data_IF_933715783614
#
_entry.id   IF_933715783614
#
_cell.length_a   1.000
_cell.length_b   1.000
_cell.length_c   1.000
_cell.angle_alpha   90.00
_cell.angle_beta   90.00
_cell.angle_gamma   90.00
#
_symmetry.space_group_name_H-M   'P 1'
#
loop_
_entity.id
_entity.type
_entity.pdbx_description
1 polymer ?
#
# COMPACT_ATOMS: atom_id res chain seq x y z
N UNK A 1 -4.23 21.58 -16.17
CA UNK A 1 -3.01 21.10 -15.97
C UNK A 1 -2.84 21.00 -14.68
N UNK A 2 -2.64 21.47 -13.74
CA UNK A 2 -2.22 21.63 -12.37
C UNK A 2 -2.55 20.07 -12.13
N UNK A 3 -3.92 19.60 -11.90
CA UNK A 3 -4.40 18.44 -10.71
C UNK A 3 -3.64 17.37 -11.25
N UNK A 4 -3.15 17.08 -12.75
CA UNK A 4 -2.56 16.32 -13.36
C UNK A 4 -1.44 15.68 -12.60
N UNK A 5 -0.51 16.84 -12.48
CA UNK A 5 1.12 17.17 -12.03
C UNK A 5 0.69 16.78 -10.23
N UNK A 6 -0.40 16.97 -9.46
CA UNK A 6 -0.97 16.99 -8.61
C UNK A 6 -1.04 15.46 -8.17
N UNK A 7 -1.42 14.80 -9.51
CA UNK A 7 -1.84 13.01 -8.88
C UNK A 7 -0.26 12.27 -9.55
N UNK A 8 0.06 12.89 -10.71
CA UNK A 8 1.51 11.98 -10.49
C UNK A 8 2.55 12.69 -9.45
N UNK A 9 2.87 13.42 -8.65
CA UNK A 9 3.56 14.01 -7.60
C UNK A 9 2.69 12.74 -6.39
N UNK A 10 1.60 12.83 -6.37
CA UNK A 10 0.89 11.95 -5.23
C UNK A 10 1.29 10.90 -5.31
N UNK A 11 1.12 10.11 -6.62
CA UNK A 11 1.26 8.37 -7.11
C UNK A 11 3.28 7.94 -6.79
N UNK A 12 4.04 8.90 -7.23
CA UNK A 12 5.42 9.08 -7.18
C UNK A 12 5.69 8.82 -5.33
N UNK A 13 5.24 9.83 -4.73
CA UNK A 13 5.43 10.28 -3.86
C UNK A 13 5.11 8.52 -2.11
N UNK A 14 3.88 8.27 -3.38
CA UNK A 14 3.35 6.65 -2.30
C UNK A 14 4.08 5.55 -2.98
N UNK A 15 4.91 5.79 -4.03
CA UNK A 15 5.30 4.73 -4.70
C UNK A 15 6.89 4.69 -3.84
N UNK A 16 7.03 5.81 -3.42
CA UNK A 16 8.37 5.91 -2.45
C UNK A 16 8.13 5.74 -1.12
N UNK A 17 6.96 5.64 -0.59
CA UNK A 17 6.69 5.80 0.98
C UNK A 17 6.53 4.00 0.72
N UNK A 18 5.86 3.73 -0.48
CA UNK A 18 5.67 2.29 -0.10
C UNK A 18 7.45 1.49 -0.42
N UNK A 19 8.17 2.19 -0.90
CA UNK A 19 9.45 1.49 -0.82
C UNK A 19 10.06 1.77 0.25
N UNK A 20 9.63 2.72 0.70
CA UNK A 20 10.44 2.87 2.43
C UNK A 20 10.08 2.22 3.88
N UNK A 21 8.69 2.16 3.39
CA UNK A 21 7.76 1.60 4.60
C UNK A 21 7.54 0.56 4.45
N UNK A 22 7.46 -0.10 3.32
CA UNK A 22 7.20 -1.39 3.05
C UNK A 22 8.13 -2.71 2.69
N UNK A 23 9.37 -2.30 2.55
CA UNK A 23 10.55 -2.52 2.52
C UNK A 23 10.14 -4.21 3.29
N UNK A 24 9.71 -5.63 3.17
CA UNK A 24 9.47 -6.40 4.48
C UNK A 24 10.71 -7.34 3.92
N UNK A 25 11.63 -7.52 5.07
CA UNK A 25 12.33 -8.29 5.46
C UNK A 25 12.27 -9.62 5.42
N UNK A 26 12.22 -10.79 4.64
CA UNK A 26 11.37 -12.02 5.03
C UNK A 26 11.72 -12.70 6.21
N UNK A 27 13.14 -12.54 7.32
CA UNK A 27 13.43 -13.06 8.49
C UNK A 27 13.11 -12.26 9.46
N UNK A 28 12.27 -11.57 9.54
CA UNK A 28 11.72 -10.36 10.22
C UNK A 28 10.67 -10.46 10.81
N UNK A 29 10.14 -10.50 12.26
CA UNK A 29 9.09 -10.42 12.65
C UNK A 29 8.34 -9.10 12.87
N UNK A 30 7.28 -8.99 12.27
CA UNK A 30 6.73 -7.60 12.38
C UNK A 30 5.26 -7.60 13.66
N UNK A 31 5.04 -6.33 13.75
CA UNK A 31 4.48 -5.59 15.15
C UNK A 31 3.13 -5.14 14.38
N UNK A 32 1.98 -5.15 14.69
CA UNK A 32 0.48 -4.54 14.88
C UNK A 32 1.20 -2.95 14.00
N UNK A 33 2.01 -2.36 14.71
CA UNK A 33 2.46 -1.11 13.42
C UNK A 33 3.00 -1.28 12.66
N UNK A 34 3.79 -1.89 11.85
CA UNK A 34 3.93 -2.00 10.64
C UNK A 34 2.75 -2.94 9.67
N UNK A 35 1.92 -3.58 10.70
CA UNK A 35 0.46 -4.13 9.59
C UNK A 35 -0.03 -2.89 9.29
N UNK A 36 -0.01 -1.89 9.96
CA UNK A 36 -1.16 -0.78 9.28
C UNK A 36 -0.54 0.17 8.05
N UNK A 37 1.21 0.03 8.46
CA UNK A 37 1.60 0.59 6.48
C UNK A 37 1.78 -0.47 5.86
N UNK A 38 1.86 -1.51 5.87
CA UNK A 38 2.24 -2.29 5.20
C UNK A 38 0.65 -3.12 4.70
N UNK A 39 -0.42 -2.83 4.95
CA UNK A 39 -1.67 -2.60 4.92
C UNK A 39 -2.31 -1.36 3.54
N UNK A 40 -2.10 -0.53 4.07
CA UNK A 40 -2.49 0.95 3.42
C UNK A 40 -1.55 0.99 2.35
N UNK A 41 -0.31 0.65 2.15
CA UNK A 41 0.11 1.03 0.95
C UNK A 41 0.34 -0.61 0.20
N UNK A 42 -0.54 -1.68 0.36
CA UNK A 42 -0.65 -2.59 -0.35
C UNK A 42 -0.86 -2.71 -1.89
N UNK A 43 -1.77 -1.80 -2.10
CA UNK A 43 -1.70 -1.13 -3.73
C UNK A 43 -0.37 -1.20 -4.24
N UNK A 44 0.63 0.16 -3.82
CA UNK A 44 1.82 0.12 -4.73
C UNK A 44 2.64 -1.13 -4.94
N UNK A 45 2.82 -1.54 -3.02
CA UNK A 45 3.53 -2.84 -2.75
C UNK A 45 3.61 -4.19 -3.55
N UNK A 46 2.06 -4.13 -4.41
CA UNK A 46 1.50 -5.35 -5.27
C UNK A 46 1.57 -4.68 -6.48
N UNK A 47 1.98 -3.38 -6.57
CA UNK A 47 2.52 -3.41 -8.31
C UNK A 47 3.83 -3.77 -8.36
N UNK A 48 4.89 -3.21 -6.89
CA UNK A 48 6.22 -3.79 -7.23
C UNK A 48 6.37 -5.08 -6.95
N UNK A 49 5.70 -5.76 -6.79
CA UNK A 49 5.69 -7.89 -6.51
C UNK A 49 5.43 -7.50 -7.78
N UNK A 50 4.96 -7.35 -8.80
CA UNK A 50 5.32 -7.79 -10.43
C UNK A 50 6.26 -7.46 -10.88
N UNK A 51 7.16 -6.53 -10.40
CA UNK A 51 8.31 -5.85 -10.87
C UNK A 51 9.94 -6.46 -10.52
N UNK A 52 9.72 -7.56 -9.45
CA UNK A 52 10.49 -8.26 -8.31
C UNK A 52 9.85 -8.99 -7.11
N UNK A 53 11.12 -9.03 -6.04
CA UNK A 53 10.68 -9.81 -5.31
C UNK A 53 10.24 -9.59 -3.82
N UNK A 54 9.66 -8.62 -4.52
CA UNK A 54 9.08 -7.30 -2.95
C UNK A 54 7.74 -7.95 -2.65
N UNK A 55 7.88 -8.67 -1.07
CA UNK A 55 6.67 -9.43 -0.58
C UNK A 55 5.45 -8.12 0.18
N UNK A 56 4.20 -8.45 -0.23
CA UNK A 56 3.17 -7.57 0.13
C UNK A 56 2.95 -8.00 1.56
N UNK A 57 3.20 -8.75 1.82
CA UNK A 57 2.76 -9.35 3.62
C UNK A 57 4.16 -10.22 4.10
N UNK A 58 4.41 -9.66 5.26
CA UNK A 58 5.60 -10.50 6.44
C UNK A 58 5.22 -11.81 6.12
N UNK A 59 6.35 -12.76 6.12
CA UNK A 59 5.76 -14.57 6.69
C UNK A 59 5.89 -14.53 8.26
N UNK A 60 6.75 -13.57 8.68
CA UNK A 60 6.64 -13.90 10.41
C UNK A 60 5.93 -13.11 10.49
N UNK A 61 4.87 -13.17 11.42
CA UNK A 61 4.05 -11.64 11.93
C UNK A 61 3.37 -12.01 13.01
N UNK A 62 2.79 -11.21 14.19
CA UNK A 62 2.39 -11.05 15.24
C UNK A 62 0.74 -11.21 15.04
N UNK A 63 0.02 -11.82 15.50
CA UNK A 63 -1.34 -11.90 15.62
C UNK A 63 -1.97 -10.40 15.41
N UNK A 64 -1.63 -8.88 15.79
CA UNK A 64 -1.90 -8.12 15.73
C UNK A 64 -1.27 -7.30 14.56
N UNK A 65 -0.23 -7.78 13.68
CA UNK A 65 -0.30 -7.62 12.11
C UNK A 65 -0.93 -8.14 11.92
N UNK A 66 -1.07 -9.17 11.81
CA UNK A 66 -2.46 -9.84 10.64
C UNK A 66 -3.99 -8.91 10.66
N UNK A 67 -4.24 -8.70 11.50
CA UNK A 67 -5.70 -7.51 11.76
C UNK A 67 -5.71 -6.43 11.63
N UNK A 68 -4.03 -6.00 11.89
CA UNK A 68 -4.38 -4.63 11.68
C UNK A 68 -4.32 -4.37 10.04
N UNK A 69 -3.41 -5.43 9.13
CA UNK A 69 -3.05 -5.88 7.60
C UNK A 69 -3.95 -5.57 7.05
N UNK A 70 -5.23 -6.80 7.19
CA UNK A 70 -5.88 -6.83 6.48
C UNK A 70 -7.46 -5.57 6.70
N UNK A 71 -7.55 -4.76 7.88
CA UNK A 71 -8.59 -4.12 7.87
C UNK A 71 -7.71 -2.63 7.22
N UNK A 72 -6.68 -2.31 7.18
CA UNK A 72 -6.11 -1.23 6.39
C UNK A 72 -5.67 -1.53 5.14
N UNK A 73 -5.71 -2.57 4.48
CA UNK A 73 -5.87 -3.07 2.95
C UNK A 73 -7.19 -3.15 2.24
N UNK A 74 -8.50 -3.59 3.10
CA UNK A 74 -9.95 -3.13 2.86
C UNK A 74 -10.25 -1.84 2.94
N UNK A 75 -9.55 -1.17 3.73
CA UNK A 75 -9.95 0.72 3.40
C UNK A 75 -9.09 1.10 2.01
N UNK A 76 -7.77 0.54 1.91
CA UNK A 76 -7.14 1.24 0.38
C UNK A 76 -7.42 0.80 -0.39
N UNK A 77 -8.04 -0.90 -0.39
CA UNK A 77 -8.40 -1.43 -2.01
C UNK A 77 -9.87 -0.32 -2.31
N UNK A 78 -10.87 -0.22 -1.34
CA UNK A 78 -12.28 0.39 -1.15
C UNK A 78 -11.59 1.93 -1.79
N UNK A 79 -10.79 2.99 -1.24
CA UNK A 79 -10.43 3.92 -1.57
C UNK A 79 -9.73 4.12 -2.95
N UNK A 80 -9.23 2.74 -3.40
CA UNK A 80 -8.99 2.95 -4.72
C UNK A 80 -10.17 2.90 -5.88
N UNK A 81 -10.99 1.57 -5.47
CA UNK A 81 -12.12 1.69 -6.68
C UNK A 81 -12.87 2.85 -6.25
N UNK A 82 -13.42 3.34 -5.07
CA UNK A 82 -14.49 4.55 -4.84
C UNK A 82 -13.70 5.91 -5.37
N UNK A 83 -12.47 5.98 -5.56
CA UNK A 83 -11.51 6.81 -5.95
C UNK A 83 -11.23 7.03 -7.18
N UNK A 84 -11.24 5.83 -7.46
CA UNK A 84 -11.27 5.62 -9.17
C UNK A 84 -12.52 5.67 -9.82
N UNK A 85 -13.91 5.62 -9.16
CA UNK A 85 -15.29 5.89 -9.35
C UNK A 85 -15.30 7.62 -10.10
N UNK A 86 -14.51 7.92 -9.44
CA UNK A 86 -14.48 9.43 -9.46
C UNK A 86 -14.30 9.75 -10.65
N UNK A 87 -13.02 9.56 -11.27
CA UNK A 87 -12.39 10.08 -12.57
C UNK A 87 -13.31 9.89 -13.66
N UNK A 88 -14.60 8.93 -13.34
CA UNK A 88 -15.10 9.09 -14.35
C UNK A 88 -16.74 9.84 -14.59
N UNK A 89 -16.66 10.41 -13.53
CA UNK A 89 -18.19 11.84 -13.29
C UNK A 89 -17.27 12.82 -14.12
N UNK A 90 -16.25 13.22 -13.35
CA UNK A 90 -14.98 14.49 -13.81
C UNK A 90 -14.90 14.67 -14.95
N UNK A 91 -15.06 13.73 -16.04
CA UNK A 91 -14.84 13.59 -17.57
C UNK A 91 -15.94 14.81 -18.33
#
# INVERSE_FOLDING_TARGET
>A
MGCIVALIVFYFFSCFMGWYLCDINPNDTYSWYSGIWHGLFFIPNWFRSWFGDAMYKANYYTTGYNVWWWITTFFSSVSFIIGGANYKYMR
#
